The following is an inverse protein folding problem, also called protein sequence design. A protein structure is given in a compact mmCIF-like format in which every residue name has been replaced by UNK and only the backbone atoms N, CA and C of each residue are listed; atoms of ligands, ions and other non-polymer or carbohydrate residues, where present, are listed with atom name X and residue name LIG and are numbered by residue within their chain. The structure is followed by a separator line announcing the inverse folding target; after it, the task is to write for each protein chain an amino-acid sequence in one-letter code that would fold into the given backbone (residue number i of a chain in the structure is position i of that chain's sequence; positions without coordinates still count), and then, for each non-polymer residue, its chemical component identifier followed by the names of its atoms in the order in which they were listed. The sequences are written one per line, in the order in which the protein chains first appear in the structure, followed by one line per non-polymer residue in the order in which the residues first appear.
data_IF_626368823936
#
_entry.id   IF_626368823936
#
_cell.length_a   1.000
_cell.length_b   1.000
_cell.length_c   1.000
_cell.angle_alpha   90.00
_cell.angle_beta   90.00
_cell.angle_gamma   90.00
#
_symmetry.space_group_name_H-M   'P 1'
#
loop_
_entity.id
_entity.type
_entity.pdbx_description
1 polymer ?
#
# COMPACT_ATOMS: atom_id res chain seq x y z
N UNK A 1 -23.21 -35.49 -12.16
CA UNK A 1 -21.85 -34.69 -12.00
C UNK A 1 -21.91 -33.65 -11.67
N UNK A 2 -21.49 -33.62 -10.38
CA UNK A 2 -21.34 -32.25 -10.01
C UNK A 2 -20.18 -31.88 -9.98
N UNK A 3 -19.70 -30.17 -10.02
CA UNK A 3 -18.95 -29.01 -9.71
C UNK A 3 -17.68 -28.83 -10.16
N UNK A 4 -16.82 -28.40 -10.21
CA UNK A 4 -16.88 -26.71 -9.09
C UNK A 4 -17.25 -25.45 -10.25
N UNK A 5 -18.01 -24.71 -9.63
CA UNK A 5 -18.31 -23.53 -9.36
C UNK A 5 -17.13 -23.16 -8.64
N UNK A 6 -15.66 -22.32 -9.20
CA UNK A 6 -14.92 -21.55 -8.65
C UNK A 6 -14.53 -20.56 -9.51
N UNK A 7 -14.87 -19.17 -9.36
CA UNK A 7 -14.00 -17.31 -9.12
C UNK A 7 -15.20 -16.52 -9.06
N UNK A 8 -15.81 -17.20 -7.52
CA UNK A 8 -16.63 -16.25 -6.72
C UNK A 8 -15.33 -15.00 -6.78
N UNK A 9 -16.11 -13.64 -6.95
CA UNK A 9 -15.37 -12.07 -7.01
C UNK A 9 -14.85 -11.96 -5.69
N UNK A 10 -13.01 -12.35 -5.97
CA UNK A 10 -12.47 -11.81 -5.28
C UNK A 10 -12.19 -10.52 -4.59
N UNK A 11 -13.95 -10.37 -3.78
CA UNK A 11 -13.57 -9.08 -2.83
C UNK A 11 -13.47 -7.54 -3.13
N UNK A 12 -13.85 -7.17 -3.40
CA UNK A 12 -14.61 -5.57 -3.58
C UNK A 12 -15.07 -5.50 -1.82
N UNK A 13 -14.29 -6.06 -0.91
CA UNK A 13 -14.61 -5.68 0.16
C UNK A 13 -14.02 -4.09 0.85
N UNK A 14 -15.07 -3.11 0.34
CA UNK A 14 -14.71 -1.78 1.00
C UNK A 14 -15.04 -1.93 2.62
N UNK A 15 -14.24 -1.19 3.52
CA UNK A 15 -14.68 -0.56 4.85
C UNK A 15 -13.88 -1.64 6.05
N UNK A 16 -13.67 -3.10 6.04
CA UNK A 16 -13.52 -4.25 6.68
C UNK A 16 -12.25 -4.23 6.98
N UNK A 17 -11.23 -4.05 5.83
CA UNK A 17 -9.84 -5.14 6.09
C UNK A 17 -8.80 -4.03 5.31
N UNK A 18 -9.16 -2.76 6.17
CA UNK A 18 -7.93 -1.68 5.96
C UNK A 18 -7.01 -2.05 6.74
N UNK A 19 -5.24 -2.07 6.67
CA UNK A 19 -4.39 -2.23 7.30
C UNK A 19 -4.82 -1.16 8.93
N UNK A 20 -4.71 -1.72 9.75
CA UNK A 20 -4.31 -0.86 11.51
C UNK A 20 -3.06 -0.69 11.42
N UNK A 21 -3.19 0.62 11.78
CA UNK A 21 -1.63 1.00 11.60
C UNK A 21 -1.82 2.27 13.71
N UNK A 22 -2.93 1.57 14.35
CA UNK A 22 -2.86 2.33 15.39
C UNK A 22 -2.02 2.05 16.06
N UNK A 23 -1.10 0.91 16.43
CA UNK A 23 -0.27 0.33 17.13
C UNK A 23 1.66 0.66 16.41
N UNK A 24 0.86 1.25 15.68
CA UNK A 24 2.04 1.89 14.86
C UNK A 24 2.64 3.60 15.50
N UNK A 25 4.25 3.44 16.14
CA UNK A 25 3.96 4.83 16.18
C UNK A 25 4.91 5.16 15.09
N UNK A 26 4.02 7.18 14.92
CA UNK A 26 3.97 7.73 13.85
C UNK A 26 5.60 7.90 13.66
N UNK A 27 5.95 7.96 12.14
CA UNK A 27 7.04 8.02 12.06
C UNK A 27 7.36 9.48 12.19
N UNK A 28 8.60 10.05 12.76
CA UNK A 28 8.85 11.24 12.52
C UNK A 28 10.23 11.93 12.14
N UNK A 29 10.95 10.64 11.73
CA UNK A 29 12.30 10.79 11.01
C UNK A 29 13.23 9.78 11.73
N UNK A 30 13.27 9.37 12.61
CA UNK A 30 13.98 8.71 13.62
C UNK A 30 13.36 7.14 13.60
N UNK A 31 14.73 6.09 13.59
CA UNK A 31 14.40 4.56 13.49
C UNK A 31 13.85 4.64 12.18
N UNK A 32 14.15 4.88 11.34
CA UNK A 32 12.98 4.91 9.95
C UNK A 32 12.85 3.11 9.40
N UNK A 33 14.34 2.20 10.20
CA UNK A 33 14.59 0.87 9.30
C UNK A 33 13.28 0.42 9.86
N UNK A 34 13.05 0.32 11.35
CA UNK A 34 12.06 -0.23 12.80
C UNK A 34 10.45 0.00 11.92
N UNK A 35 10.34 1.45 11.41
CA UNK A 35 9.24 1.69 11.20
C UNK A 35 8.91 0.95 9.84
N UNK A 36 9.33 0.98 8.92
CA UNK A 36 9.76 0.84 7.34
C UNK A 36 9.03 -0.95 7.82
N UNK A 37 10.14 -1.61 8.26
CA UNK A 37 9.49 -3.40 8.69
C UNK A 37 8.16 -3.23 9.24
N UNK A 38 7.57 -2.21 10.20
CA UNK A 38 6.46 -2.50 10.69
C UNK A 38 5.51 -2.20 9.78
N UNK A 39 5.49 -1.41 8.64
CA UNK A 39 4.77 -0.91 7.43
C UNK A 39 4.65 -2.10 6.64
N UNK A 40 5.51 -2.80 6.33
CA UNK A 40 6.16 -3.97 4.99
C UNK A 40 4.68 -5.08 6.02
N UNK A 41 4.96 -5.48 7.60
CA UNK A 41 4.71 -6.72 7.89
C UNK A 41 2.83 -6.41 7.69
N UNK A 42 2.57 -5.37 7.88
CA UNK A 42 1.37 -4.91 8.41
C UNK A 42 0.40 -5.20 6.87
N UNK A 43 1.20 -4.84 6.12
CA UNK A 43 0.89 -4.73 4.49
C UNK A 43 0.76 -6.21 3.91
N UNK A 44 2.30 -6.61 4.71
CA UNK A 44 2.37 -8.50 4.17
C UNK A 44 0.88 -8.87 4.49
N UNK A 45 0.49 -9.08 6.16
CA UNK A 45 -0.85 -9.38 6.30
C UNK A 45 -2.00 -9.46 5.47
N UNK A 46 -2.14 -8.34 4.60
CA UNK A 46 -2.88 -8.09 3.83
C UNK A 46 -2.50 -8.52 2.25
N UNK A 47 -1.48 -9.16 1.88
CA UNK A 47 -0.97 -9.59 1.01
C UNK A 47 -0.83 -8.54 -0.22
N UNK A 48 -0.58 -7.15 0.77
CA UNK A 48 -0.45 -5.89 -0.39
C UNK A 48 1.51 -5.26 -0.26
N UNK A 49 2.29 -5.97 0.47
CA UNK A 49 3.63 -5.67 0.81
C UNK A 49 4.39 -5.24 -0.75
N UNK A 50 4.07 -6.56 -2.02
CA UNK A 50 4.68 -6.05 -3.20
C UNK A 50 3.75 -4.67 -3.88
N UNK A 51 3.08 -4.41 -3.60
CA UNK A 51 2.22 -2.97 -3.98
C UNK A 51 2.73 -1.77 -3.24
N UNK A 52 4.10 -2.09 -2.60
CA UNK A 52 4.69 -0.60 -2.09
C UNK A 52 5.46 -0.30 -3.23
N UNK A 53 6.28 -1.34 -3.72
CA UNK A 53 7.06 -1.23 -5.13
C UNK A 53 6.49 -1.09 -6.55
N UNK A 54 5.39 -1.95 -6.66
CA UNK A 54 5.00 -2.18 -7.82
C UNK A 54 4.67 -1.17 -8.69
N UNK A 55 5.03 -1.10 -10.13
CA UNK A 55 4.46 -0.28 -10.74
C UNK A 55 3.21 -0.64 -11.18
N UNK A 56 2.65 0.44 -12.02
CA UNK A 56 1.54 0.38 -12.73
C UNK A 56 1.53 -0.65 -14.04
N UNK A 57 0.54 -1.32 -14.04
CA UNK A 57 0.64 -2.12 -15.39
C UNK A 57 0.40 -1.89 -16.68
N UNK A 58 1.52 -2.39 -17.48
CA UNK A 58 1.37 -1.42 -19.01
C UNK A 58 0.33 -1.56 -19.79
N UNK A 59 0.09 0.21 -20.29
CA UNK A 59 -0.87 0.00 -21.51
C UNK A 59 -0.88 -1.50 -22.74
N UNK A 60 -1.94 -1.88 -23.41
CA UNK A 60 -1.83 -2.95 -23.92
C UNK A 60 -1.93 -4.10 -23.44
N UNK A 61 -1.46 -4.51 -22.04
CA UNK A 61 -1.21 -5.55 -21.66
C UNK A 61 -2.47 -6.52 -21.82
N UNK A 62 -2.28 -7.58 -21.48
CA UNK A 62 -3.63 -8.82 -21.14
C UNK A 62 -4.45 -8.49 -20.00
N UNK A 63 -5.81 -8.49 -19.92
CA UNK A 63 -7.00 -7.78 -18.92
C UNK A 63 -6.07 -6.57 -18.20
N UNK A 64 -5.39 -5.89 -18.62
CA UNK A 64 -4.88 -4.36 -18.64
C UNK A 64 -5.95 -3.68 -17.61
N UNK A 65 -7.07 -3.53 -17.85
CA UNK A 65 -8.45 -3.04 -17.61
C UNK A 65 -8.63 -3.44 -15.92
N UNK A 66 -8.44 -4.70 -15.56
CA UNK A 66 -8.72 -5.33 -14.19
C UNK A 66 -7.46 -4.79 -13.58
N UNK A 67 -6.43 -5.30 -14.23
CA UNK A 67 -4.40 -5.37 -13.45
C UNK A 67 -4.81 -3.70 -13.15
N UNK A 68 -5.17 -2.67 -13.87
CA UNK A 68 -5.36 -1.37 -13.57
C UNK A 68 -5.84 -1.23 -12.27
N UNK A 69 -7.33 -1.56 -12.40
CA UNK A 69 -8.44 -1.48 -11.45
C UNK A 69 -7.54 -1.75 -10.05
N UNK A 70 -7.26 -3.09 -9.98
CA UNK A 70 -6.58 -4.21 -9.14
C UNK A 70 -5.75 -3.12 -8.44
N UNK A 71 -4.69 -2.54 -9.37
CA UNK A 71 -3.53 -1.96 -8.50
C UNK A 71 -4.04 -0.56 -8.66
N UNK A 72 -4.86 0.22 -8.53
CA UNK A 72 -5.07 1.73 -8.36
C UNK A 72 -6.28 1.57 -6.85
N UNK A 73 -6.72 0.31 -6.90
CA UNK A 73 -7.18 0.04 -5.66
C UNK A 73 -6.36 -0.58 -4.31
N UNK A 74 -5.39 -1.31 -4.95
CA UNK A 74 -4.37 -1.14 -3.80
C UNK A 74 -3.21 -0.36 -3.47
N UNK A 75 -2.62 0.69 -4.76
CA UNK A 75 -2.47 1.74 -4.74
C UNK A 75 -2.98 3.01 -3.06
N UNK A 76 -4.11 2.43 -3.60
CA UNK A 76 -4.79 3.51 -2.20
C UNK A 76 -4.97 3.50 -1.10
N UNK A 77 -5.18 1.72 -0.81
CA UNK A 77 -4.24 1.30 0.45
C UNK A 77 -3.07 1.46 0.94
N UNK A 78 -2.03 1.30 0.09
CA UNK A 78 -1.08 1.54 0.53
C UNK A 78 -0.62 2.85 0.99
N UNK A 79 -1.07 3.48 0.41
CA UNK A 79 -0.81 5.08 -0.08
C UNK A 79 -1.50 5.79 1.58
N UNK A 80 -2.72 5.02 1.78
CA UNK A 80 -3.24 5.63 3.29
C UNK A 80 -2.37 5.30 4.07
N UNK A 81 -2.08 3.63 4.36
CA UNK A 81 -1.38 2.97 5.23
C UNK A 81 0.25 4.34 5.68
N UNK A 82 0.78 3.99 4.42
CA UNK A 82 2.07 4.79 4.96
C UNK A 82 1.33 6.20 5.39
N UNK A 83 0.58 7.12 4.94
CA UNK A 83 0.23 8.03 5.43
C UNK A 83 -0.07 8.57 6.65
N UNK A 84 -0.87 7.71 7.01
CA UNK A 84 -1.71 7.62 8.75
C UNK A 84 -0.68 6.78 9.58
N UNK A 85 0.36 6.52 9.15
CA UNK A 85 1.51 6.49 10.09
C UNK A 85 2.74 6.81 10.23
N UNK A 86 2.79 8.02 9.18
CA UNK A 86 3.34 9.83 9.63
C UNK A 86 3.10 10.00 10.27
N UNK A 87 4.19 10.76 11.27
CA UNK A 87 3.52 12.55 11.93
C UNK A 87 3.01 13.37 11.06
N UNK A 88 1.90 14.04 11.63
CA UNK A 88 1.55 15.03 10.78
C UNK A 88 2.26 15.86 10.17
N UNK A 89 3.48 16.55 10.75
CA UNK A 89 4.70 17.05 9.71
C UNK A 89 5.21 16.13 8.03
N UNK A 90 5.62 15.43 8.45
CA UNK A 90 5.65 14.65 7.57
C UNK A 90 4.22 14.05 6.54
N UNK A 91 3.08 14.01 6.87
CA UNK A 91 1.96 13.52 6.35
C UNK A 91 1.48 14.61 5.59
N UNK A 92 1.47 15.83 6.14
CA UNK A 92 1.23 17.26 5.36
C UNK A 92 2.00 17.32 4.00
N UNK A 93 3.32 16.82 3.93
CA UNK A 93 4.29 17.16 2.69
C UNK A 93 4.17 16.23 1.63
N UNK A 94 3.91 14.56 2.49
CA UNK A 94 4.15 13.24 1.59
C UNK A 94 2.13 13.37 1.04
N UNK A 95 1.54 13.81 1.72
CA UNK A 95 -0.28 13.87 1.39
C UNK A 95 -0.44 13.84 -0.14
N UNK A 96 0.38 14.79 -0.99
CA UNK A 96 0.52 15.40 -1.96
C UNK A 96 0.56 14.47 -2.71
N UNK A 97 1.43 13.62 -2.65
CA UNK A 97 1.96 12.64 -3.54
C UNK A 97 0.57 11.38 -4.10
N UNK A 98 0.62 11.14 -4.97
CA UNK A 98 -0.64 10.30 -5.65
C UNK A 98 -0.39 8.98 -5.53
N UNK A 99 1.10 8.42 -5.52
CA UNK A 99 1.55 7.14 -5.68
C UNK A 99 2.15 6.95 -4.47
N UNK A 100 1.73 5.50 -3.97
CA UNK A 100 2.63 4.70 -2.55
C UNK A 100 4.40 5.13 -2.85
N UNK A 101 4.17 4.50 -4.46
CA UNK A 101 6.00 4.52 -4.55
C UNK A 101 6.72 5.82 -4.67
N UNK A 102 5.70 6.61 -4.51
CA UNK A 102 7.20 8.02 -4.89
C UNK A 102 6.77 7.85 -3.24
N UNK A 103 5.85 8.20 -2.14
CA UNK A 103 6.07 8.32 -0.84
C UNK A 103 7.06 7.37 -0.58
N UNK A 104 7.29 6.37 -0.86
CA UNK A 104 7.81 5.22 -0.23
C UNK A 104 9.67 5.23 -0.80
N UNK A 105 9.85 5.66 -1.94
CA UNK A 105 11.25 6.27 -2.46
C UNK A 105 11.37 6.91 -2.02
N UNK A 106 10.95 8.22 -1.97
CA UNK A 106 11.03 9.76 -1.36
C UNK A 106 11.68 9.38 0.26
N UNK A 107 10.62 8.65 1.12
CA UNK A 107 11.01 7.95 2.41
C UNK A 107 12.76 7.56 2.58
N UNK A 108 12.61 6.31 1.62
CA UNK A 108 13.37 5.40 1.65
C UNK A 108 14.52 6.25 1.33
N UNK A 109 14.98 7.01 0.33
CA UNK A 109 15.83 7.99 -0.08
C UNK A 109 16.71 9.10 0.94
N UNK A 110 15.41 9.46 1.62
CA UNK A 110 15.84 10.34 3.12
C UNK A 110 16.30 9.53 4.04
N UNK A 111 15.62 8.94 4.59
CA UNK A 111 15.83 8.23 5.89
C UNK A 111 16.74 6.38 5.72
N UNK A 112 16.63 6.10 4.65
CA UNK A 112 17.97 5.02 4.93
C UNK A 112 19.09 5.56 4.32
N UNK A 113 19.78 5.48 6.20
CA UNK A 113 21.29 5.79 6.30
C UNK A 113 22.08 4.81 6.50
#
# INVERSE_FOLDING_TARGET
MASPFSSVAAALTTAKNLPDVSKIEPFNGEHFKRWQDKIHDILDVHNLAEYLTLSPPEEGCEDFDNKMKIWTANNKICRYTILSALSSNLCDIYYTYKNKDEIWNLLSKKYII
#
